data_IF_320755515430
#
_entry.id   IF_320755515430
#
_cell.length_a   1.000
_cell.length_b   1.000
_cell.length_c   1.000
_cell.angle_alpha   90.00
_cell.angle_beta   90.00
_cell.angle_gamma   90.00
#
_symmetry.space_group_name_H-M   'P 1'
#
loop_
_entity.id
_entity.type
_entity.pdbx_description
1 polymer ?
#
# COMPACT_ATOMS: atom_id res chain seq x y z
N UNK A 1 -1.64 -7.18 11.74
CA UNK A 1 -0.82 -7.06 10.67
C UNK A 1 0.42 -6.55 12.12
N UNK A 2 1.49 -7.79 12.30
CA UNK A 2 2.61 -6.87 12.99
C UNK A 2 3.63 -6.27 12.09
N UNK A 3 4.03 -5.11 12.91
CA UNK A 3 5.35 -4.27 12.29
C UNK A 3 6.59 -4.97 11.20
N UNK A 4 7.24 -6.21 11.50
CA UNK A 4 8.05 -6.88 11.35
C UNK A 4 7.25 -7.66 9.60
N UNK A 5 6.07 -7.57 9.34
CA UNK A 5 6.02 -8.36 8.23
C UNK A 5 5.78 -7.41 7.31
N UNK A 6 6.16 -6.34 7.52
CA UNK A 6 6.10 -5.05 6.79
C UNK A 6 7.40 -4.79 6.04
N UNK A 7 8.10 -4.47 7.20
CA UNK A 7 9.33 -4.90 6.79
C UNK A 7 10.43 -5.62 5.73
N UNK A 8 9.78 -7.14 5.51
CA UNK A 8 10.20 -7.64 4.69
C UNK A 8 9.78 -8.44 3.37
N UNK A 9 8.61 -7.66 2.88
CA UNK A 9 7.60 -7.30 1.96
C UNK A 9 8.93 -6.89 0.37
N UNK A 10 9.12 -7.23 -0.51
CA UNK A 10 9.64 -6.51 -1.81
C UNK A 10 9.16 -5.25 -1.67
N UNK A 11 9.93 -4.25 -1.76
CA UNK A 11 9.43 -2.70 -1.98
C UNK A 11 8.75 -2.03 -2.56
N UNK A 12 7.41 -2.88 -3.08
CA UNK A 12 6.19 -2.51 -3.20
C UNK A 12 4.87 -3.64 -3.06
N UNK A 13 3.73 -3.21 -2.36
CA UNK A 13 3.02 -4.32 -2.00
C UNK A 13 1.84 -4.43 -3.32
N UNK A 14 0.97 -5.37 -3.30
CA UNK A 14 -0.33 -5.12 -4.03
C UNK A 14 -1.41 -4.31 -3.70
N UNK A 15 -2.22 -3.98 -4.01
CA UNK A 15 -3.05 -2.43 -3.99
C UNK A 15 -4.38 -3.22 -2.46
N UNK A 16 -4.34 -4.79 -2.45
CA UNK A 16 -5.34 -5.28 -1.37
C UNK A 16 -4.62 -5.29 -0.14
N UNK A 17 -3.34 -5.67 -0.29
CA UNK A 17 -2.05 -5.22 0.91
C UNK A 17 -2.36 -3.97 1.60
N UNK A 18 -2.11 -2.96 0.35
CA UNK A 18 -1.88 -1.61 1.03
C UNK A 18 -3.53 -1.28 1.20
N UNK A 19 -4.63 -1.58 0.69
CA UNK A 19 -6.04 -1.41 1.37
C UNK A 19 -6.28 -1.39 2.57
N UNK A 20 -5.59 -3.07 2.99
CA UNK A 20 -5.98 -3.95 4.49
C UNK A 20 -5.20 -3.12 5.48
N UNK A 21 -3.78 -2.29 5.26
CA UNK A 21 -2.99 -1.66 6.15
C UNK A 21 -3.91 -0.73 6.44
N UNK A 22 -4.75 0.02 5.40
CA UNK A 22 -5.53 1.60 5.33
C UNK A 22 -7.36 1.22 6.08
N UNK A 23 -7.40 -0.07 5.88
CA UNK A 23 -8.71 -0.27 6.69
C UNK A 23 -9.98 -0.68 5.63
N UNK A 24 -9.15 -0.60 4.58
CA UNK A 24 -10.14 -0.80 3.46
C UNK A 24 -10.32 -2.21 2.71
N UNK A 25 -11.26 -2.81 2.49
CA UNK A 25 -11.61 -3.93 2.08
C UNK A 25 -11.25 -4.24 0.62
N UNK A 26 -11.12 -5.71 -0.33
CA UNK A 26 -10.88 -5.85 -1.30
C UNK A 26 -11.19 -5.01 -2.41
N UNK A 27 -12.62 -5.25 -2.37
CA UNK A 27 -13.35 -3.71 -3.44
C UNK A 27 -13.38 -3.06 -3.57
N UNK A 28 -13.16 -2.15 -2.33
CA UNK A 28 -12.96 -0.37 -2.29
C UNK A 28 -11.72 -0.69 -2.34
N UNK A 29 -10.62 -1.21 -1.84
CA UNK A 29 -9.14 -1.38 -2.44
C UNK A 29 -9.26 -1.22 -4.28
N UNK A 30 -9.90 -2.22 -4.80
CA UNK A 30 -9.51 -2.25 -6.47
C UNK A 30 -10.52 -1.02 -6.63
N UNK A 31 -11.72 -0.31 -6.08
CA UNK A 31 -12.37 0.67 -7.01
C UNK A 31 -11.49 2.24 -6.58
N UNK A 32 -11.07 2.54 -5.93
CA UNK A 32 -9.98 3.27 -5.47
C UNK A 32 -9.02 3.91 -6.22
N UNK A 33 -8.44 1.95 -6.69
CA UNK A 33 -7.02 2.30 -7.30
C UNK A 33 -7.68 2.14 -9.13
N UNK A 34 -8.64 2.16 -9.30
CA UNK A 34 -9.44 1.98 -10.54
C UNK A 34 -9.73 3.40 -10.71
N UNK A 35 -10.35 3.91 -9.98
CA UNK A 35 -10.38 5.53 -10.40
C UNK A 35 -9.28 6.75 -9.79
N UNK A 36 -8.42 6.38 -9.55
CA UNK A 36 -7.11 7.15 -9.25
C UNK A 36 -6.87 7.64 -7.66
N UNK A 37 -8.14 7.43 -6.81
CA UNK A 37 -8.56 8.15 -5.93
C UNK A 37 -8.05 7.12 -4.56
N UNK A 38 -6.86 6.51 -4.88
CA UNK A 38 -6.07 5.10 -3.74
C UNK A 38 -5.41 6.88 -2.90
N UNK A 39 -5.91 6.70 -1.85
CA UNK A 39 -4.80 7.87 -0.46
C UNK A 39 -3.01 7.62 -1.00
N UNK A 40 -2.81 6.88 -1.17
CA UNK A 40 -1.06 6.77 -1.92
C UNK A 40 -1.04 6.41 -3.31
N UNK A 41 0.03 7.05 -3.59
CA UNK A 41 0.16 6.58 -4.97
C UNK A 41 0.41 5.35 -5.37
N UNK A 42 -0.38 4.88 -6.49
CA UNK A 42 0.17 3.68 -7.12
C UNK A 42 0.92 3.50 -8.18
N UNK A 43 1.70 2.80 -8.35
CA UNK A 43 2.22 2.37 -9.48
C UNK A 43 1.75 1.35 -10.59
N UNK A 44 1.34 1.57 -11.75
CA UNK A 44 0.73 0.55 -12.56
C UNK A 44 1.89 -0.10 -12.96
N UNK A 45 1.61 -1.70 -12.81
CA UNK A 45 2.64 -2.67 -13.64
C UNK A 45 1.83 -3.65 -14.38
N UNK A 46 2.07 -3.09 -15.77
CA UNK A 46 1.17 -3.95 -16.43
C UNK A 46 -0.42 -4.01 -15.94
N UNK A 47 -0.93 -4.97 -15.77
CA UNK A 47 -2.47 -5.21 -15.08
C UNK A 47 -2.66 -5.38 -13.95
N UNK A 48 -1.49 -4.70 -13.40
CA UNK A 48 -1.23 -4.77 -11.83
C UNK A 48 -0.72 -3.57 -11.19
N UNK A 49 -1.70 -3.25 -10.06
CA UNK A 49 -1.34 -2.16 -9.78
C UNK A 49 -0.57 -2.20 -7.96
N UNK A 50 0.47 -1.72 -7.61
CA UNK A 50 1.55 -1.71 -6.61
C UNK A 50 1.44 -0.25 -5.83
N UNK A 51 1.70 -0.28 -4.29
CA UNK A 51 2.07 0.86 -3.91
C UNK A 51 2.88 0.39 -3.28
N UNK A 52 3.77 1.63 -3.19
CA UNK A 52 5.08 1.68 -2.88
C UNK A 52 5.26 1.70 -1.12
N UNK A 53 6.09 0.64 -0.01
CA UNK A 53 6.19 0.63 0.82
C UNK A 53 6.08 1.89 1.92
N UNK A 54 7.31 2.98 0.97
CA UNK A 54 7.26 3.87 1.69
C UNK A 54 6.64 4.86 1.71
N UNK A 55 5.00 4.94 0.63
CA UNK A 55 4.52 6.11 0.72
C UNK A 55 3.52 5.33 1.59
N UNK A 56 3.12 4.37 1.44
CA UNK A 56 2.00 3.30 2.94
C UNK A 56 2.54 4.07 4.69
N UNK A 57 3.90 4.04 4.45
CA UNK A 57 4.59 4.19 5.90
C UNK A 57 4.53 5.95 6.34
N UNK A 58 4.38 6.42 5.02
CA UNK A 58 4.40 8.17 4.98
C UNK A 58 3.17 8.57 5.49
N UNK A 59 1.90 7.65 4.85
CA UNK A 59 0.56 8.05 4.93
C UNK A 59 0.09 7.92 6.38
N UNK A 60 1.07 6.69 7.12
CA UNK A 60 0.37 5.92 8.53
C UNK A 60 1.25 6.77 9.00
N UNK A 61 1.75 7.66 9.05
CA UNK A 61 2.88 8.60 10.12
C UNK A 61 3.71 7.65 10.82
N UNK A 62 4.29 6.50 10.15
CA UNK A 62 5.35 5.47 10.82
C UNK A 62 6.34 6.18 10.32
N UNK A 63 7.57 6.54 11.26
CA UNK A 63 8.69 6.69 10.59
C UNK A 63 9.25 5.23 10.23
N UNK A 64 10.00 5.31 8.72
CA UNK A 64 11.21 4.56 8.80
C UNK A 64 12.52 4.33 9.63
N UNK A 65 11.96 3.49 11.00
CA UNK A 65 13.28 3.35 11.59
C UNK A 65 14.12 2.31 10.61
N UNK A 66 14.52 3.12 9.82
CA UNK A 66 16.20 2.20 8.66
C UNK A 66 16.78 2.54 9.87
N UNK A 67 17.44 2.36 11.21
CA UNK A 67 18.40 2.94 12.07
C UNK A 67 19.42 1.59 11.67
#
# INVERSE_FOLDING_TARGET
MKENEVRNLPAAVDVVTAGKALGLGRSKSYALAQSGDFPIPLMRLGAQYRARRADLLALLGIPDQTK
#
